data_IF_106567791674
#
_entry.id   IF_106567791674
#
_cell.length_a   1.000
_cell.length_b   1.000
_cell.length_c   1.000
_cell.angle_alpha   90.00
_cell.angle_beta   90.00
_cell.angle_gamma   90.00
#
_symmetry.space_group_name_H-M   'P 1'
#
loop_
_entity.id
_entity.type
_entity.pdbx_description
1 polymer ?
#
# COMPACT_ATOMS: atom_id res chain seq x y z
N UNK A 1 4.28 17.54 -3.35
CA UNK A 1 3.52 16.62 -2.48
C UNK A 1 2.80 15.77 -2.91
N UNK A 2 3.17 14.46 -2.47
CA UNK A 2 3.54 13.23 -2.03
C UNK A 2 2.54 12.75 -3.46
N UNK A 3 2.70 11.60 -4.34
CA UNK A 3 1.60 11.20 -5.18
C UNK A 3 0.85 10.56 -5.06
N UNK A 4 0.77 9.52 -4.08
CA UNK A 4 0.11 8.87 -3.48
C UNK A 4 -0.73 9.56 -2.84
N UNK A 5 -0.62 10.35 -1.66
CA UNK A 5 -1.62 11.16 -1.21
C UNK A 5 -2.29 12.16 -2.14
N UNK A 6 -1.75 12.41 -2.92
CA UNK A 6 -3.12 13.32 -4.49
C UNK A 6 -3.63 12.15 -4.35
N UNK A 7 -3.72 10.83 -5.29
CA UNK A 7 -4.11 9.81 -5.73
C UNK A 7 -5.27 9.46 -4.79
N UNK A 8 -5.72 9.14 -3.47
CA UNK A 8 -6.27 9.46 -2.80
C UNK A 8 -7.16 10.63 -2.16
N UNK A 9 -6.68 11.77 -2.39
CA UNK A 9 -7.28 13.09 -2.46
C UNK A 9 -7.92 13.10 -3.43
N UNK A 10 -7.91 12.92 -4.69
CA UNK A 10 -8.76 12.86 -5.97
C UNK A 10 -9.78 12.58 -5.72
N UNK A 11 -9.95 10.46 -5.60
CA UNK A 11 -10.65 10.19 -4.94
C UNK A 11 -11.57 10.16 -4.05
N UNK A 12 -11.36 11.01 -3.03
CA UNK A 12 -12.40 11.14 -1.58
C UNK A 12 -12.61 12.68 -2.19
N UNK A 13 -12.80 13.76 -2.93
CA UNK A 13 -12.69 14.94 -3.11
C UNK A 13 -14.13 14.47 -4.32
N UNK A 14 -13.73 13.26 -5.07
CA UNK A 14 -15.32 13.03 -6.49
C UNK A 14 -15.87 12.76 -5.66
N UNK A 15 -15.76 11.48 -4.24
CA UNK A 15 -16.36 10.58 -3.60
C UNK A 15 -17.17 12.02 -2.47
N UNK A 16 -16.89 12.71 -1.99
CA UNK A 16 -17.32 13.96 -1.07
C UNK A 16 -18.69 14.71 -2.35
N UNK A 17 -17.80 14.92 -3.08
CA UNK A 17 -19.25 16.01 -4.41
C UNK A 17 -20.09 15.10 -5.16
N UNK A 18 -19.89 13.66 -5.12
CA UNK A 18 -21.21 12.88 -5.16
C UNK A 18 -22.27 12.78 -4.28
N UNK A 19 -21.76 12.46 -3.24
CA UNK A 19 -22.51 12.41 -1.91
C UNK A 19 -22.99 13.92 -1.61
N UNK A 20 -22.29 15.00 -2.01
CA UNK A 20 -23.24 16.47 -1.36
C UNK A 20 -24.45 16.48 -2.79
N UNK A 21 -24.07 16.01 -3.83
CA UNK A 21 -25.45 15.98 -4.84
C UNK A 21 -26.22 15.04 -4.79
N UNK A 22 -26.34 14.17 -3.89
CA UNK A 22 -26.94 13.36 -3.14
C UNK A 22 -27.56 13.91 -2.12
N UNK A 23 -27.11 14.70 -1.08
CA UNK A 23 -27.29 15.47 -0.27
C UNK A 23 -28.21 16.17 -0.39
N UNK A 24 -27.82 17.17 -1.80
CA UNK A 24 -28.64 18.64 -2.16
C UNK A 24 -30.16 17.42 -2.72
N UNK A 25 -30.34 16.93 -3.23
CA UNK A 25 -31.33 15.82 -4.18
C UNK A 25 -32.38 15.81 -2.70
N UNK A 26 -31.44 15.14 -1.77
CA UNK A 26 -32.98 15.09 -0.30
C UNK A 26 -32.66 16.14 0.63
N UNK A 27 -31.98 17.46 0.13
CA UNK A 27 -32.48 18.76 1.21
C UNK A 27 -32.17 20.29 0.72
N UNK A 28 -33.42 20.04 -0.54
CA UNK A 28 -32.97 21.16 -1.74
C UNK A 28 -33.30 22.32 -0.96
N UNK A 29 -33.72 22.41 0.19
CA UNK A 29 -33.64 23.80 0.78
C UNK A 29 -32.54 24.55 1.77
N UNK A 30 -31.88 23.24 2.20
CA UNK A 30 -30.69 23.59 2.53
C UNK A 30 -29.30 24.06 1.39
N UNK A 31 -29.07 22.79 0.75
CA UNK A 31 -28.25 23.13 -0.76
C UNK A 31 -28.20 24.51 -1.09
N UNK A 32 -29.53 24.83 -1.36
CA UNK A 32 -29.74 26.08 -1.86
C UNK A 32 -29.26 26.96 -1.26
N UNK A 33 -29.03 27.16 0.69
CA UNK A 33 -28.46 28.04 1.10
C UNK A 33 -27.07 27.91 0.88
N UNK A 34 -26.46 26.46 1.07
CA UNK A 34 -24.95 26.43 0.96
C UNK A 34 -24.69 26.41 -0.33
N UNK A 35 -25.26 26.80 -1.24
CA UNK A 35 -24.98 27.02 -2.86
C UNK A 35 -24.40 26.05 -3.50
N UNK A 36 -24.98 24.67 -3.43
CA UNK A 36 -24.90 23.24 -3.58
C UNK A 36 -25.82 23.19 -4.49
N UNK A 37 -25.64 23.21 -6.16
CA UNK A 37 -26.02 22.86 -7.60
C UNK A 37 -25.64 21.38 -8.24
N UNK A 38 -26.60 20.60 -7.42
CA UNK A 38 -25.90 19.45 -8.11
C UNK A 38 -23.99 18.71 -7.65
N UNK A 39 -22.81 18.47 -8.31
CA UNK A 39 -21.86 18.78 -8.37
C UNK A 39 -20.70 20.00 -8.10
N UNK A 40 -21.66 20.64 -8.17
CA UNK A 40 -21.24 22.13 -8.37
C UNK A 40 -21.59 22.88 -6.91
N UNK A 41 -20.68 22.97 -6.67
CA UNK A 41 -20.41 24.71 -5.17
C UNK A 41 -20.42 26.00 -5.17
N UNK A 42 -21.34 26.43 -5.89
CA UNK A 42 -21.23 28.18 -5.36
C UNK A 42 -20.36 29.07 -4.76
N UNK A 43 -20.94 28.07 -3.15
CA UNK A 43 -20.26 29.22 -2.37
C UNK A 43 -18.18 28.77 -2.42
N UNK A 44 -17.48 29.34 -2.13
CA UNK A 44 -16.09 29.31 -2.21
C UNK A 44 -15.90 28.67 -0.50
N UNK A 45 -16.40 29.05 0.16
CA UNK A 45 -16.36 28.38 1.73
C UNK A 45 -16.71 27.22 2.08
N UNK A 46 -17.75 26.56 1.61
CA UNK A 46 -18.36 25.16 1.67
C UNK A 46 -17.01 24.62 0.45
N UNK A 47 -16.91 25.14 -0.52
CA UNK A 47 -15.92 24.66 -1.10
C UNK A 47 -14.31 23.81 -1.01
N UNK A 48 -14.21 24.66 -0.19
CA UNK A 48 -13.06 24.71 1.02
C UNK A 48 -13.17 23.76 1.95
N UNK A 49 -14.36 24.02 2.40
CA UNK A 49 -14.53 22.87 3.56
C UNK A 49 -14.75 20.97 3.14
N UNK A 50 -15.42 21.05 2.16
CA UNK A 50 -15.36 20.15 0.92
C UNK A 50 -13.90 19.61 0.83
N UNK A 51 -13.14 20.09 0.13
CA UNK A 51 -11.61 20.39 -0.02
C UNK A 51 -10.76 19.55 1.05
N UNK A 52 -11.29 20.42 2.06
CA UNK A 52 -9.80 20.08 3.78
C UNK A 52 -10.67 18.35 4.13
N UNK A 53 -12.07 18.17 4.13
CA UNK A 53 -12.42 17.02 4.33
C UNK A 53 -12.52 15.67 3.64
N UNK A 54 -12.38 15.67 2.38
CA UNK A 54 -11.51 15.20 1.62
C UNK A 54 -9.98 14.71 1.47
N UNK A 55 -9.52 15.72 2.01
CA UNK A 55 -7.97 15.86 2.53
C UNK A 55 -7.77 15.08 3.77
N UNK A 56 -8.69 15.03 4.86
CA UNK A 56 -8.27 14.97 5.79
C UNK A 56 -8.79 13.27 5.70
N UNK A 57 -9.52 12.80 5.20
CA UNK A 57 -9.90 11.73 4.74
C UNK A 57 -8.94 10.61 3.77
N UNK A 58 -8.34 11.51 3.12
CA UNK A 58 -7.35 10.76 1.89
C UNK A 58 -6.32 10.20 3.01
N UNK A 59 -5.66 11.13 4.08
CA UNK A 59 -4.83 10.76 5.24
C UNK A 59 -5.70 9.56 5.82
N UNK A 60 -6.18 9.50 6.37
CA UNK A 60 -6.68 8.48 7.35
C UNK A 60 -6.69 7.06 6.46
N UNK A 61 -7.27 7.64 5.28
CA UNK A 61 -7.02 6.01 4.62
C UNK A 61 -6.08 5.15 4.17
N UNK A 62 -4.91 6.38 3.99
CA UNK A 62 -3.67 5.72 3.92
C UNK A 62 -3.17 5.25 5.06
N UNK A 63 -3.57 5.49 5.96
CA UNK A 63 -3.09 5.06 7.70
C UNK A 63 -3.68 3.73 7.55
N UNK A 64 -5.29 3.54 7.19
CA UNK A 64 -5.77 2.70 7.34
C UNK A 64 -4.97 1.29 6.26
N UNK A 65 -4.86 1.56 5.31
CA UNK A 65 -4.01 1.18 4.19
C UNK A 65 -2.65 0.53 5.00
N UNK A 66 -1.83 1.02 5.18
CA UNK A 66 -0.70 1.26 5.75
C UNK A 66 -0.99 0.22 7.04
N UNK A 67 -1.74 0.02 7.58
CA UNK A 67 -2.15 -1.02 9.13
C UNK A 67 -2.64 -2.13 9.20
N UNK A 68 -3.11 -2.58 7.58
CA UNK A 68 -3.91 -3.53 7.03
C UNK A 68 -3.24 -4.68 7.09
N UNK A 69 -1.24 -4.53 5.98
CA UNK A 69 -0.88 -5.50 6.23
C UNK A 69 -0.69 -5.71 7.24
N UNK A 70 -0.06 -5.42 8.42
CA UNK A 70 0.24 -5.99 9.91
C UNK A 70 -1.24 -6.88 10.16
N UNK A 71 -2.29 -6.55 9.82
CA UNK A 71 -3.22 -7.86 10.58
C UNK A 71 -3.11 -8.93 9.91
N UNK A 72 -3.19 -8.79 8.39
CA UNK A 72 -2.68 -10.21 7.32
C UNK A 72 -1.75 -10.77 7.96
N UNK A 73 -0.27 -10.18 7.92
CA UNK A 73 0.23 -10.97 8.40
C UNK A 73 0.62 -11.71 9.45
N UNK A 74 0.09 -10.95 10.87
CA UNK A 74 -0.06 -11.85 12.29
C UNK A 74 -1.66 -13.30 11.54
N UNK A 75 -2.17 -12.68 10.98
CA UNK A 75 -3.21 -13.88 10.50
C UNK A 75 -2.46 -15.09 9.48
N UNK A 76 -1.49 -14.59 8.98
CA UNK A 76 -0.55 -15.47 8.43
C UNK A 76 0.30 -16.39 9.28
N UNK A 77 0.73 -16.18 10.25
CA UNK A 77 1.62 -16.06 11.56
C UNK A 77 0.74 -17.24 12.09
N UNK A 78 -0.42 -16.85 12.29
CA UNK A 78 -1.45 -18.18 12.66
C UNK A 78 -1.56 -19.21 12.08
N UNK A 79 -2.04 -18.77 10.88
CA UNK A 79 -2.80 -20.02 10.17
C UNK A 79 -1.26 -20.74 9.14
N UNK A 80 -0.90 -20.46 8.75
CA UNK A 80 0.42 -20.77 8.26
C UNK A 80 1.91 -20.29 8.24
N UNK A 81 2.79 -20.35 9.12
CA UNK A 81 3.56 -19.73 9.91
C UNK A 81 4.77 -19.96 8.38
N UNK A 82 4.73 -21.22 7.78
CA UNK A 82 6.21 -21.60 7.62
C UNK A 82 5.82 -20.15 6.10
N UNK A 83 4.62 -19.97 5.84
CA UNK A 83 4.45 -19.09 4.48
C UNK A 83 5.25 -17.57 4.60
N UNK A 84 5.17 -17.29 5.60
CA UNK A 84 6.11 -16.01 6.55
C UNK A 84 7.81 -16.07 6.67
N UNK A 85 7.91 -17.90 6.72
CA UNK A 85 9.11 -17.95 6.88
C UNK A 85 10.34 -17.46 5.82
N UNK A 86 11.33 -16.54 6.43
CA UNK A 86 12.39 -16.25 5.89
C UNK A 86 13.21 -17.38 4.87
N UNK A 87 13.31 -17.31 3.43
CA UNK A 87 13.95 -18.45 2.40
C UNK A 87 15.21 -17.64 2.45
N UNK A 88 16.39 -18.59 2.66
CA UNK A 88 17.83 -18.34 2.84
C UNK A 88 18.00 -18.32 1.41
N UNK A 89 18.89 -17.11 1.49
CA UNK A 89 19.70 -17.29 -0.06
C UNK A 89 20.62 -18.69 -0.56
N UNK A 90 20.20 -19.19 -1.42
CA UNK A 90 20.35 -20.30 -1.92
C UNK A 90 21.41 -20.08 -3.49
N UNK A 91 22.19 -21.09 -3.37
CA UNK A 91 22.97 -21.01 -4.55
C UNK A 91 23.71 -22.26 -5.27
N UNK A 92 23.72 -23.03 -6.01
CA UNK A 92 24.23 -24.56 -6.58
C UNK A 92 25.57 -23.92 -7.13
N UNK A 93 26.53 -24.43 -6.27
CA UNK A 93 27.93 -24.26 -6.74
C UNK A 93 28.41 -25.94 -7.36
N UNK A 94 29.07 -25.20 -8.69
CA UNK A 94 29.68 -26.71 -9.17
C UNK A 94 31.32 -26.40 -8.88
N UNK A 95 32.09 -27.29 -8.14
CA UNK A 95 33.43 -27.35 -8.39
C UNK A 95 33.67 -27.65 -8.88
N UNK A 96 34.86 -27.25 -9.76
CA UNK A 96 35.65 -27.63 -10.97
C UNK A 96 37.04 -27.88 -10.50
N UNK A 97 37.42 -28.81 -10.24
CA UNK A 97 38.96 -29.52 -9.27
C UNK A 97 40.18 -29.46 -10.37
N UNK A 98 41.27 -28.90 -10.27
CA UNK A 98 42.47 -28.84 -11.25
C UNK A 98 43.37 -30.28 -10.79
N UNK A 99 42.72 -30.90 -12.59
CA UNK A 99 43.53 -32.31 -12.49
C UNK A 99 44.64 -32.22 -12.58
N UNK A 100 45.53 -30.90 -12.11
CA UNK A 100 46.99 -31.15 -12.13
C UNK A 100 47.77 -31.23 -10.67
N UNK A 101 46.35 -31.00 -9.92
CA UNK A 101 46.78 -30.99 -8.11
C UNK A 101 46.05 -31.68 -7.23
N UNK A 102 46.75 -32.87 -6.97
CA UNK A 102 45.70 -33.94 -6.17
C UNK A 102 45.44 -35.05 -6.73
N UNK A 103 45.17 -35.83 -5.81
CA UNK A 103 45.04 -37.31 -5.91
C UNK A 103 43.69 -37.47 -6.09
N UNK A 104 43.08 -38.02 -7.05
CA UNK A 104 41.62 -37.75 -7.44
C UNK A 104 40.92 -39.27 -6.61
N UNK A 105 42.20 -40.29 -6.20
CA UNK A 105 41.50 -41.90 -6.09
C UNK A 105 41.50 -41.51 -4.63
N UNK A 106 42.12 -40.82 -3.83
CA UNK A 106 41.50 -40.43 -2.35
C UNK A 106 40.34 -39.18 -2.20
N UNK A 107 39.68 -39.18 -3.45
CA UNK A 107 38.70 -37.55 -3.02
C UNK A 107 39.86 -36.31 -2.16
N UNK A 108 38.85 -35.80 -2.39
CA UNK A 108 39.23 -34.15 -1.70
C UNK A 108 38.41 -33.74 -0.76
N UNK A 109 38.82 -33.49 0.43
CA UNK A 109 37.93 -33.07 1.31
C UNK A 109 38.19 -31.27 1.33
N UNK A 110 37.26 -30.49 0.92
CA UNK A 110 36.75 -29.01 0.64
C UNK A 110 36.75 -28.75 2.24
N UNK A 111 37.66 -28.08 3.05
CA UNK A 111 37.04 -27.34 4.19
C UNK A 111 36.44 -26.43 4.32
N UNK A 112 36.17 -26.13 5.57
CA UNK A 112 34.73 -25.32 5.95
C UNK A 112 35.51 -24.28 5.54
N UNK A 113 34.74 -22.98 4.68
CA UNK A 113 34.88 -21.70 4.60
C UNK A 113 35.91 -21.15 3.81
N UNK A 114 36.12 -22.39 2.57
CA UNK A 114 36.98 -22.31 1.35
C UNK A 114 35.93 -21.01 0.40
N UNK A 115 37.11 -20.36 -0.06
CA UNK A 115 36.02 -19.07 -0.77
C UNK A 115 36.51 -19.43 -2.73
#
# INVERSE_FOLDING_TARGET
MDPLLLDYYNKELIYMREMASEFAASHPKIARRLGMHGIEVADPYVERLIESFSFMSARMQIKLDAEFPRFTQRLLEVLYPNYLGPTPSMAVAQLHPNHGEGDFRRGFVVPRGTA
#
